data_IF_277437246400
#
_entry.id   IF_277437246400
#
_cell.length_a   1.000
_cell.length_b   1.000
_cell.length_c   1.000
_cell.angle_alpha   90.00
_cell.angle_beta   90.00
_cell.angle_gamma   90.00
#
_symmetry.space_group_name_H-M   'P 1'
#
loop_
_entity.id
_entity.type
_entity.pdbx_description
1 polymer ?
#
# COMPACT_ATOMS: atom_id res chain seq x y z
N UNK A 1 2.03 -5.61 -6.85
CA UNK A 1 2.24 -4.26 -6.81
C UNK A 1 3.07 -3.35 -8.08
N UNK A 2 3.75 -3.89 -8.96
CA UNK A 2 4.52 -3.07 -10.11
C UNK A 2 3.66 -2.96 -10.75
N UNK A 3 2.67 -3.55 -10.91
CA UNK A 3 1.82 -3.60 -12.29
C UNK A 3 0.53 -2.93 -12.08
N UNK A 4 0.79 -2.62 -10.71
CA UNK A 4 -0.70 -1.53 -10.40
C UNK A 4 -0.38 0.27 -10.74
N UNK A 5 -1.06 0.58 -11.40
CA UNK A 5 -1.08 1.75 -11.99
C UNK A 5 -1.49 2.68 -10.65
N UNK A 6 -1.00 3.89 -10.74
CA UNK A 6 -1.16 4.95 -9.20
C UNK A 6 -0.33 4.32 -8.03
N UNK A 7 0.59 3.36 -8.11
CA UNK A 7 1.80 3.33 -7.00
C UNK A 7 2.81 3.05 -7.63
N UNK A 8 3.85 2.88 -6.96
CA UNK A 8 5.56 2.83 -6.97
C UNK A 8 6.08 1.96 -5.87
N UNK A 9 7.16 1.19 -6.53
CA UNK A 9 8.26 0.72 -5.40
C UNK A 9 9.27 1.61 -5.15
N UNK A 10 9.81 1.82 -4.06
CA UNK A 10 10.64 2.71 -4.09
C UNK A 10 12.16 1.39 -4.13
N UNK A 11 13.17 1.99 -5.56
CA UNK A 11 14.10 1.23 -6.01
C UNK A 11 13.87 -0.41 -6.66
N UNK A 12 14.64 -0.99 -5.69
CA UNK A 12 14.73 -2.54 -6.81
C UNK A 12 14.82 -3.41 -4.69
N UNK A 13 13.93 -3.71 -3.95
CA UNK A 13 14.16 -4.52 -2.94
C UNK A 13 14.45 -6.09 -3.49
N UNK A 14 15.50 -5.86 -2.25
CA UNK A 14 15.63 -7.56 -2.67
C UNK A 14 15.72 -8.62 -1.51
N UNK A 15 14.93 -8.28 -0.36
CA UNK A 15 14.81 -8.93 0.52
C UNK A 15 13.21 -8.85 0.92
N UNK A 16 12.56 -8.88 2.34
CA UNK A 16 11.59 -8.84 2.25
C UNK A 16 10.64 -7.46 2.59
N UNK A 17 11.20 -6.50 2.61
CA UNK A 17 10.41 -5.39 3.09
C UNK A 17 10.40 -4.43 1.82
N UNK A 18 9.11 -4.50 1.50
CA UNK A 18 8.81 -2.97 -0.10
C UNK A 18 7.94 -2.29 1.02
N UNK A 19 9.10 -0.90 0.41
CA UNK A 19 8.10 0.17 0.62
C UNK A 19 7.06 0.47 -0.84
N UNK A 20 6.36 1.45 -0.75
CA UNK A 20 5.22 1.96 -2.18
C UNK A 20 4.88 3.51 -1.42
N UNK A 21 4.95 3.97 -2.59
CA UNK A 21 4.70 5.68 -2.69
C UNK A 21 3.65 6.04 -3.81
N UNK A 22 3.26 7.04 -4.03
CA UNK A 22 2.15 7.29 -5.11
C UNK A 22 3.03 8.71 -5.28
N UNK A 23 2.74 9.14 -6.74
CA UNK A 23 2.86 10.43 -7.01
C UNK A 23 1.44 10.88 -7.69
N UNK A 24 0.40 10.19 -7.75
CA UNK A 24 -1.45 10.62 -8.08
C UNK A 24 -2.23 10.59 -6.60
N UNK A 25 -1.77 10.25 -5.79
CA UNK A 25 -2.67 10.49 -4.07
C UNK A 25 -1.91 10.54 -2.96
N UNK A 26 -2.15 10.83 -1.87
CA UNK A 26 -1.25 10.93 -1.04
C UNK A 26 -1.65 9.51 -0.18
N UNK A 27 -0.33 8.55 -0.23
CA UNK A 27 -0.11 7.24 -0.04
C UNK A 27 -1.06 6.95 1.33
N UNK A 28 -0.76 7.71 2.30
CA UNK A 28 -1.47 7.54 3.29
C UNK A 28 -3.31 6.76 3.58
N UNK A 29 -3.60 7.53 2.26
CA UNK A 29 -5.15 6.56 2.05
C UNK A 29 -4.88 5.58 1.97
N UNK A 30 -3.81 4.73 1.20
CA UNK A 30 -3.91 3.41 1.00
C UNK A 30 -3.59 2.52 1.92
N UNK A 31 -2.89 3.11 3.22
CA UNK A 31 -2.55 2.85 4.43
C UNK A 31 -4.41 2.87 5.28
N UNK A 32 -4.97 4.00 5.05
CA UNK A 32 -5.99 3.77 5.78
C UNK A 32 -7.28 2.69 4.98
N UNK A 33 -7.43 2.44 3.71
CA UNK A 33 -8.38 1.99 3.08
C UNK A 33 -7.75 -0.07 3.44
N UNK A 34 -6.72 0.05 3.31
CA UNK A 34 -6.08 -1.44 3.96
C UNK A 34 -6.71 -1.78 5.57
N UNK A 35 -6.22 -0.26 6.24
CA UNK A 35 -6.43 -0.44 7.49
C UNK A 35 -7.64 -1.11 8.22
N UNK A 36 -8.84 -0.18 7.35
CA UNK A 36 -10.44 -0.66 7.35
C UNK A 36 -10.96 -2.26 7.07
N UNK A 37 -9.59 -2.68 6.23
CA UNK A 37 -10.16 -4.40 5.56
C UNK A 37 -8.61 -4.96 6.58
N UNK A 38 -8.18 -4.54 7.47
CA UNK A 38 -7.22 -5.55 8.76
C UNK A 38 -5.94 -5.19 8.02
N UNK A 39 -5.74 -5.18 7.12
CA UNK A 39 -3.70 -4.50 7.19
C UNK A 39 -3.08 -3.77 8.15
N UNK A 40 -2.49 -3.95 8.77
CA UNK A 40 -1.49 -3.29 9.58
C UNK A 40 -0.28 -2.86 8.76
N UNK A 41 -0.05 -2.12 8.01
CA UNK A 41 1.56 -1.74 7.51
C UNK A 41 1.72 -0.41 8.36
N UNK A 42 3.81 -0.02 7.94
CA UNK A 42 4.36 0.55 8.33
C UNK A 42 3.79 1.79 7.84
N UNK A 43 3.77 3.37 8.10
CA UNK A 43 3.93 4.62 7.68
C UNK A 43 5.40 4.68 8.16
N UNK A 44 5.29 5.55 6.68
CA UNK A 44 7.42 5.85 6.51
C UNK A 44 7.35 7.66 6.53
N UNK A 45 7.81 7.69 6.25
CA UNK A 45 8.00 9.93 6.40
C UNK A 45 9.56 10.08 5.62
N UNK A 46 9.74 11.04 4.92
CA UNK A 46 11.01 11.73 4.36
C UNK A 46 11.34 10.79 3.33
N UNK A 47 10.58 10.46 2.52
CA UNK A 47 9.58 10.64 1.73
C UNK A 47 8.03 10.06 2.32
N UNK A 48 6.89 10.69 1.97
CA UNK A 48 5.98 9.90 3.02
C UNK A 48 5.53 8.34 1.81
N UNK A 49 5.59 7.31 2.76
CA UNK A 49 5.45 6.73 2.54
C UNK A 49 4.65 5.22 3.17
N UNK A 50 4.32 3.95 2.54
CA UNK A 50 4.41 2.99 3.45
C UNK A 50 5.04 1.74 3.49
N UNK A 51 5.40 0.57 4.14
CA UNK A 51 5.83 -0.63 3.94
C UNK A 51 4.95 -1.86 4.43
N UNK A 52 5.35 -3.12 3.65
CA UNK A 52 5.37 -4.39 4.21
C UNK A 52 6.25 -4.89 4.47
N UNK A 53 6.24 -5.48 5.41
CA UNK A 53 7.39 -6.80 6.21
C UNK A 53 6.93 -8.11 5.97
N UNK A 54 7.25 -8.36 4.63
CA UNK A 54 7.28 -10.22 3.92
C UNK A 54 7.24 -11.06 5.30
N UNK A 55 6.82 -11.97 6.25
CA UNK A 55 7.04 -12.80 7.02
C UNK A 55 6.07 -14.02 6.78
N UNK A 56 6.46 -15.19 6.92
CA UNK A 56 6.03 -16.49 7.25
C UNK A 56 4.70 -16.81 7.22
N UNK A 57 3.95 -15.27 7.95
CA UNK A 57 1.93 -15.39 7.46
C UNK A 57 1.75 -14.87 6.83
N UNK A 58 2.91 -14.18 5.87
CA UNK A 58 2.15 -13.50 4.58
C UNK A 58 2.42 -14.98 3.60
N UNK A 59 3.14 -16.09 3.45
CA UNK A 59 3.47 -16.90 2.80
C UNK A 59 2.45 -18.43 2.94
N UNK A 60 1.22 -17.74 3.70
CA UNK A 60 0.02 -18.59 3.69
C UNK A 60 -0.57 -18.38 2.73
N UNK A 61 -1.55 -19.71 2.50
CA UNK A 61 -2.16 -19.77 0.93
C UNK A 61 -3.54 -18.74 0.29
N UNK A 62 -3.66 -18.13 -0.43
CA UNK A 62 -4.03 -17.20 -0.77
C UNK A 62 -3.81 -15.81 -0.08
N UNK A 63 -2.80 -15.36 1.12
CA UNK A 63 -2.59 -13.95 1.73
C UNK A 63 -2.33 -12.90 1.12
N UNK A 64 -1.49 -13.44 0.02
CA UNK A 64 -0.58 -12.39 -1.08
C UNK A 64 -1.26 -12.11 -2.23
N UNK A 65 -2.34 -12.95 -2.42
CA UNK A 65 -3.27 -12.72 -3.78
C UNK A 65 -4.06 -11.42 -3.26
N UNK A 66 -5.09 -12.09 -1.60
CA UNK A 66 -6.19 -10.61 -1.10
C UNK A 66 -5.28 -9.47 -0.58
N UNK A 67 -4.01 -9.79 -0.64
CA UNK A 67 -2.90 -8.61 -0.26
C UNK A 67 -3.22 -7.67 -1.85
N UNK A 68 -2.91 -8.38 -2.62
CA UNK A 68 -2.71 -7.57 -4.05
C UNK A 68 -4.30 -7.02 -4.30
N UNK A 69 -5.47 -7.56 -4.18
CA UNK A 69 -6.60 -7.35 -4.53
C UNK A 69 -6.90 -6.22 -4.03
N UNK A 70 -6.63 -6.41 -2.49
CA UNK A 70 -7.41 -5.34 -1.60
C UNK A 70 -6.53 -3.69 -1.94
N UNK A 71 -5.14 -4.16 -2.43
CA UNK A 71 -4.28 -2.77 -2.39
C UNK A 71 -4.92 -2.58 -4.05
N UNK A 72 -5.14 -3.20 -4.93
CA UNK A 72 -5.86 -2.52 -6.32
C UNK A 72 -7.08 -1.88 -6.53
N UNK A 73 -7.98 -2.17 -5.40
CA UNK A 73 -9.37 -1.96 -5.11
C UNK A 73 -9.36 -0.56 -4.53
N UNK A 74 -8.63 -0.60 -3.57
CA UNK A 74 -7.98 0.54 -2.51
C UNK A 74 -7.37 1.63 -3.54
N UNK A 75 -6.33 1.33 -4.72
CA UNK A 75 -5.76 2.32 -5.39
C UNK A 75 -6.55 3.04 -6.54
N UNK A 76 -7.59 1.85 -6.83
CA UNK A 76 -8.80 2.14 -7.85
C UNK A 76 -9.27 3.50 -7.40
N UNK A 77 -10.35 2.81 -6.13
CA UNK A 77 -10.68 4.33 -5.56
C UNK A 77 -10.31 5.49 -5.35
N UNK A 78 -8.98 5.32 -4.72
CA UNK A 78 -8.18 6.72 -4.12
C UNK A 78 -7.72 7.62 -5.36
N UNK A 79 -7.41 6.43 -6.47
CA UNK A 79 -7.44 7.66 -7.53
C UNK A 79 -8.25 8.25 -8.53
N UNK A 80 -9.22 7.86 -8.54
CA UNK A 80 -10.99 8.58 -8.90
C UNK A 80 -11.23 9.60 -7.99
N UNK A 81 -10.66 9.74 -6.71
CA UNK A 81 -11.17 10.36 -5.72
C UNK A 81 -9.82 11.46 -5.25
N UNK A 82 -8.52 11.97 -5.98
CA UNK A 82 -7.65 11.94 -5.68
C UNK A 82 -7.63 13.43 -4.79
N UNK A 83 -8.41 14.32 -4.76
CA UNK A 83 -8.52 15.65 -3.39
C UNK A 83 -9.45 15.28 -1.92
N UNK A 84 -9.51 14.10 -2.21
CA UNK A 84 -10.19 13.62 -0.72
C UNK A 84 -8.94 14.09 0.25
N UNK A 85 -9.15 14.67 1.41
CA UNK A 85 -8.01 14.72 2.40
C UNK A 85 -7.67 13.07 3.15
N UNK A 86 -6.43 13.14 4.09
CA UNK A 86 -6.21 11.85 4.54
C UNK A 86 -6.44 12.38 5.55
N UNK A 87 -7.46 11.24 6.75
CA UNK A 87 -8.00 11.41 7.75
C UNK A 87 -6.74 10.85 8.85
N UNK A 88 -5.98 11.92 9.49
CA UNK A 88 -4.94 11.75 10.79
C UNK A 88 -5.93 10.82 11.72
N UNK A 89 -5.36 10.00 12.19
CA UNK A 89 -5.84 9.43 13.56
C UNK A 89 -4.40 9.59 14.65
#
# INVERSE_FOLDING_TARGET
LRKIDGISIFGTPATSVIALHSKKFHIYRLSEGLAKRGWNLNVLQFPSAIHLCVTYVHTQPGIADQFLDDVRNIVEEVVNNPKEEVEGR
#
